data_IF_979593742535
#
_entry.id   IF_979593742535
#
_cell.length_a   1.000
_cell.length_b   1.000
_cell.length_c   1.000
_cell.angle_alpha   90.00
_cell.angle_beta   90.00
_cell.angle_gamma   90.00
#
_symmetry.space_group_name_H-M   'P 1'
#
loop_
_entity.id
_entity.type
_entity.pdbx_description
1 polymer ?
#
# COMPACT_ATOMS: atom_id res chain seq x y z
N UNK A 1 -2.58 -15.76 4.02
CA UNK A 1 -2.47 -15.90 5.60
C UNK A 1 -3.32 -16.38 6.27
N UNK A 2 -4.26 -16.87 6.97
CA UNK A 2 -5.60 -17.00 7.33
C UNK A 2 -5.35 -16.92 8.90
N UNK A 3 -3.98 -17.28 9.73
CA UNK A 3 -3.84 -17.65 10.92
C UNK A 3 -3.49 -16.09 11.49
N UNK A 4 -4.41 -16.01 12.37
CA UNK A 4 -4.08 -14.85 13.35
C UNK A 4 -4.30 -15.61 14.67
N UNK A 5 -3.57 -14.53 15.62
CA UNK A 5 -4.13 -14.92 16.96
C UNK A 5 -5.08 -14.59 18.08
N UNK A 6 -5.10 -15.67 18.85
CA UNK A 6 -6.59 -15.75 19.38
C UNK A 6 -6.62 -14.49 20.38
N UNK A 7 -5.34 -14.00 20.61
CA UNK A 7 -5.43 -12.47 21.41
C UNK A 7 -4.68 -11.51 21.26
N UNK A 8 -5.09 -10.21 21.23
CA UNK A 8 -4.39 -9.53 20.36
C UNK A 8 -2.75 -8.89 21.34
N UNK A 9 -2.09 -8.74 20.60
CA UNK A 9 -0.33 -8.94 20.58
C UNK A 9 0.53 -7.34 20.74
N UNK A 10 -0.33 -6.87 20.05
CA UNK A 10 -0.13 -4.74 19.82
C UNK A 10 -0.79 -3.91 19.95
N UNK A 11 -1.31 -2.41 20.43
CA UNK A 11 -2.70 -1.95 20.12
C UNK A 11 -2.28 -1.03 18.96
N UNK A 12 -3.31 -0.78 18.30
CA UNK A 12 -2.95 -0.05 17.56
C UNK A 12 -4.09 1.14 17.18
N UNK A 13 -3.85 2.59 17.14
CA UNK A 13 -5.14 3.68 16.81
C UNK A 13 -5.75 3.37 15.63
N UNK A 14 -7.09 3.03 15.70
CA UNK A 14 -7.60 3.23 14.48
C UNK A 14 -8.82 4.85 14.27
N UNK A 15 -8.30 5.44 15.39
CA UNK A 15 -10.10 6.39 15.49
C UNK A 15 -9.68 7.37 14.16
N UNK A 16 -8.91 7.31 13.29
CA UNK A 16 -8.72 8.38 12.33
C UNK A 16 -9.05 7.37 10.75
N UNK A 17 -9.17 6.04 10.87
CA UNK A 17 -9.65 5.65 9.87
C UNK A 17 -10.57 5.95 9.27
N UNK A 18 -11.17 6.38 8.20
CA UNK A 18 -12.11 6.98 7.47
C UNK A 18 -12.81 5.78 6.88
N UNK A 19 -12.25 4.90 6.48
CA UNK A 19 -12.75 3.32 6.05
C UNK A 19 -13.15 2.49 7.21
N UNK A 20 -13.63 2.71 8.03
CA UNK A 20 -13.13 2.17 9.64
C UNK A 20 -14.39 0.81 9.88
N UNK A 21 -15.82 0.99 9.17
CA UNK A 21 -17.10 0.71 9.23
C UNK A 21 -16.53 -0.21 8.03
N UNK A 22 -16.16 -0.09 6.82
CA UNK A 22 -15.85 -1.33 5.66
C UNK A 22 -14.91 -2.12 6.07
N UNK A 23 -14.09 -2.09 7.11
CA UNK A 23 -13.04 -3.08 7.31
C UNK A 23 -13.28 -3.48 8.75
N UNK A 24 -12.99 -5.16 9.20
CA UNK A 24 -12.85 -5.73 10.22
C UNK A 24 -11.65 -5.10 10.61
N UNK A 25 -11.82 -4.33 11.86
CA UNK A 25 -10.70 -4.26 12.82
C UNK A 25 -10.18 -5.38 13.65
N UNK A 26 -11.53 -6.06 14.04
CA UNK A 26 -11.20 -7.18 14.90
C UNK A 26 -10.04 -7.79 14.53
N UNK A 27 -10.41 -8.20 13.10
CA UNK A 27 -9.36 -9.47 12.40
C UNK A 27 -7.73 -8.66 12.23
N UNK A 28 -8.03 -7.33 12.12
CA UNK A 28 -6.99 -6.60 11.88
C UNK A 28 -6.07 -6.53 13.10
N UNK A 29 -5.99 -6.09 14.39
CA UNK A 29 -5.88 -6.26 15.67
C UNK A 29 -5.52 -7.61 15.90
N UNK A 30 -6.14 -9.01 15.95
CA UNK A 30 -5.80 -10.52 16.45
C UNK A 30 -4.55 -10.16 14.65
N UNK A 31 -4.44 -9.99 13.45
CA UNK A 31 -3.20 -10.09 12.79
C UNK A 31 -2.11 -9.23 12.97
N UNK A 32 -1.84 -8.81 14.24
CA UNK A 32 -0.54 -8.08 14.07
C UNK A 32 0.29 -8.92 14.63
N UNK A 33 1.60 -8.72 14.31
CA UNK A 33 2.84 -10.17 14.65
C UNK A 33 2.20 -11.49 14.10
N UNK A 34 1.38 -10.95 13.17
CA UNK A 34 1.62 -12.74 12.00
C UNK A 34 2.12 -12.41 10.85
N UNK A 35 2.41 -13.83 10.08
CA UNK A 35 3.26 -13.47 8.48
C UNK A 35 2.39 -12.82 7.47
N UNK A 36 2.04 -14.12 7.65
CA UNK A 36 0.41 -13.93 6.14
C UNK A 36 0.94 -14.74 5.24
N UNK A 37 0.04 -14.68 3.95
CA UNK A 37 0.53 -15.80 2.83
C UNK A 37 0.94 -14.86 1.55
N UNK A 38 1.09 -15.92 0.70
CA UNK A 38 1.66 -15.25 -0.86
C UNK A 38 3.06 -15.01 -0.80
N UNK A 39 3.96 -13.88 -0.99
CA UNK A 39 5.56 -14.06 -0.96
C UNK A 39 6.58 -13.33 0.41
N UNK A 40 5.15 -13.25 1.47
CA UNK A 40 5.34 -13.13 2.71
C UNK A 40 6.47 -14.45 3.30
N UNK A 41 7.93 -13.97 4.07
CA UNK A 41 8.77 -14.80 4.73
C UNK A 41 9.01 -14.40 5.83
N UNK A 42 9.74 -15.64 6.10
CA UNK A 42 10.76 -14.89 7.73
C UNK A 42 12.08 -15.59 7.18
N UNK A 43 13.13 -15.48 7.33
CA UNK A 43 14.35 -15.93 7.11
C UNK A 43 15.64 -15.34 8.29
N UNK A 44 16.81 -16.27 8.75
CA UNK A 44 18.20 -15.50 9.31
C UNK A 44 19.15 -15.92 8.13
N UNK A 45 19.40 -14.93 7.72
CA UNK A 45 20.86 -14.97 7.02
C UNK A 45 22.12 -14.80 7.92
N UNK A 46 23.24 -15.27 7.24
CA UNK A 46 24.46 -14.74 7.68
C UNK A 46 25.26 -13.89 6.98
N UNK A 47 25.93 -13.34 7.63
CA UNK A 47 26.59 -12.14 6.44
C UNK A 47 28.58 -12.89 6.72
N UNK A 48 28.90 -13.12 6.37
CA UNK A 48 30.65 -13.64 6.33
C UNK A 48 31.09 -12.67 6.20
N UNK A 49 31.16 -11.20 5.78
CA UNK A 49 32.13 -9.93 5.93
C UNK A 49 31.88 -8.93 7.06
N UNK A 50 30.53 -9.87 8.35
CA UNK A 50 31.03 -8.86 9.73
C UNK A 50 30.30 -9.88 10.25
N UNK A 51 30.04 -11.29 10.50
CA UNK A 51 30.26 -12.28 11.08
C UNK A 51 29.14 -12.29 11.71
N UNK A 52 27.82 -11.25 11.43
CA UNK A 52 26.41 -11.61 12.19
C UNK A 52 25.35 -11.73 11.08
N UNK A 53 24.48 -12.41 12.05
CA UNK A 53 23.32 -12.88 11.73
C UNK A 53 22.17 -11.96 11.60
N UNK A 54 21.10 -12.01 10.18
CA UNK A 54 20.12 -11.04 10.31
C UNK A 54 18.85 -11.90 9.95
N UNK A 55 18.30 -11.14 11.20
CA UNK A 55 16.45 -11.55 11.24
C UNK A 55 16.00 -10.74 9.94
N UNK A 56 15.61 -11.48 9.18
CA UNK A 56 14.37 -11.16 7.91
C UNK A 56 13.40 -11.30 7.75
N UNK A 57 12.25 -10.23 7.63
CA UNK A 57 10.80 -10.63 7.83
C UNK A 57 10.54 -9.54 7.01
N UNK A 58 9.73 -10.40 5.79
CA UNK A 58 8.69 -10.12 4.92
C UNK A 58 7.28 -9.96 4.81
N UNK A 59 6.41 -9.13 5.54
CA UNK A 59 5.44 -8.89 5.79
C UNK A 59 4.51 -7.39 5.39
N UNK A 60 3.04 -7.19 5.63
CA UNK A 60 2.73 -5.99 5.23
C UNK A 60 1.56 -5.53 6.20
N UNK A 61 0.48 -5.00 5.60
CA UNK A 61 -0.40 -4.63 6.31
C UNK A 61 -1.88 -5.68 6.50
N UNK A 62 -1.54 -6.93 5.85
CA UNK A 62 -2.55 -8.21 6.53
C UNK A 62 -3.59 -7.70 4.95
N UNK A 63 -4.62 -8.62 6.34
CA UNK A 63 -5.81 -7.97 5.24
C UNK A 63 -6.33 -6.61 5.30
N UNK A 64 -6.39 -5.98 5.98
CA UNK A 64 -6.37 -4.82 6.20
C UNK A 64 -6.01 -4.02 4.97
N UNK A 65 -5.18 -3.70 4.58
CA UNK A 65 -4.48 -2.91 3.87
C UNK A 65 -5.52 -3.48 2.15
N UNK A 66 -5.84 -4.65 1.81
CA UNK A 66 -6.37 -5.15 1.42
C UNK A 66 -7.67 -4.66 1.02
N UNK A 67 -8.65 -4.97 1.92
CA UNK A 67 -9.62 -4.55 2.52
C UNK A 67 -10.12 -2.86 2.18
N UNK A 68 -9.33 -1.68 2.96
CA UNK A 68 -8.99 -0.42 2.54
C UNK A 68 -8.69 -0.22 1.14
N UNK A 69 -7.89 -0.93 0.36
CA UNK A 69 -7.94 -0.67 -1.16
C UNK A 69 -9.22 -1.19 -1.82
N UNK A 70 -9.56 -1.95 -1.68
CA UNK A 70 -10.53 -2.48 -2.20
C UNK A 70 -11.91 -1.78 -1.84
N UNK A 71 -12.13 -0.98 -0.80
CA UNK A 71 -12.89 0.09 -0.06
C UNK A 71 -12.57 1.07 -1.81
N UNK A 72 -11.51 1.69 -1.52
CA UNK A 72 -11.11 2.94 -2.61
C UNK A 72 -11.33 2.39 -4.25
N UNK A 73 -10.98 1.38 -4.40
CA UNK A 73 -11.28 1.21 -5.85
C UNK A 73 -12.60 1.20 -6.22
N UNK A 74 -13.09 0.67 -5.36
CA UNK A 74 -14.67 -0.08 -5.86
C UNK A 74 -15.30 1.67 -5.47
N UNK A 75 -15.17 2.64 -4.58
CA UNK A 75 -15.36 4.18 -4.56
C UNK A 75 -14.95 4.81 -5.93
N UNK A 76 -13.84 4.74 -6.15
CA UNK A 76 -12.93 5.16 -7.47
C UNK A 76 -13.83 4.75 -8.90
N UNK A 77 -14.48 3.33 -8.94
CA UNK A 77 -14.86 2.69 -10.08
C UNK A 77 -16.50 3.60 -10.20
N UNK A 78 -16.80 3.51 -9.19
CA UNK A 78 -18.38 3.73 -8.52
C UNK A 78 -18.86 5.57 -9.05
N UNK A 79 -18.01 6.44 -8.47
CA UNK A 79 -17.91 8.00 -8.76
C UNK A 79 -18.16 8.17 -10.11
N UNK A 80 -19.53 9.49 -10.03
CA UNK A 80 -20.28 9.36 -11.49
C UNK A 80 -18.96 9.85 -12.55
N UNK A 81 -19.22 9.73 -13.72
CA UNK A 81 -18.31 10.05 -14.83
C UNK A 81 -18.32 11.40 -14.82
N UNK A 82 -17.16 11.97 -15.54
CA UNK A 82 -17.23 13.49 -15.68
C UNK A 82 -18.40 13.81 -17.12
N UNK A 83 -19.12 12.46 -17.87
CA UNK A 83 -19.37 12.52 -18.96
C UNK A 83 -21.69 12.83 -18.17
N UNK A 84 -20.91 11.85 -17.06
CA UNK A 84 -22.54 12.30 -16.46
C UNK A 84 -23.07 13.33 -15.57
N UNK A 85 -21.83 13.74 -14.74
CA UNK A 85 -22.18 15.15 -14.69
C UNK A 85 -22.23 16.39 -15.70
N UNK A 86 -21.47 16.03 -17.16
CA UNK A 86 -21.99 17.34 -18.17
C UNK A 86 -23.49 17.22 -18.21
N UNK A 87 -23.64 15.73 -18.35
CA UNK A 87 -25.23 15.42 -18.94
C UNK A 87 -26.57 16.22 -17.66
N UNK A 88 -26.13 15.77 -16.87
CA UNK A 88 -26.66 16.25 -15.25
C UNK A 88 -26.79 18.00 -15.70
N UNK A 89 -25.69 18.62 -15.92
CA UNK A 89 -25.79 20.05 -15.71
C UNK A 89 -26.35 20.45 -16.48
N UNK A 90 -26.30 20.35 -17.91
CA UNK A 90 -26.94 20.32 -19.16
C UNK A 90 -28.17 20.20 -18.89
N UNK A 91 -28.93 19.50 -18.19
CA UNK A 91 -30.14 19.47 -18.60
C UNK A 91 -30.45 19.92 -17.37
N UNK A 92 -30.35 20.38 -15.79
CA UNK A 92 -30.24 21.42 -15.36
C UNK A 92 -30.18 22.93 -15.62
N UNK A 93 -29.65 23.11 -16.66
CA UNK A 93 -29.47 24.36 -17.12
C UNK A 93 -30.69 24.85 -18.26
N UNK A 94 -30.77 23.93 -18.92
CA UNK A 94 -31.67 23.77 -20.44
C UNK A 94 -33.00 24.11 -19.49
N UNK A 95 -33.29 23.43 -18.39
CA UNK A 95 -34.74 23.43 -18.20
C UNK A 95 -34.59 24.97 -17.59
N UNK A 96 -33.86 25.30 -16.75
CA UNK A 96 -33.49 26.62 -15.96
C UNK A 96 -34.14 27.63 -17.22
N UNK A 97 -33.43 27.62 -18.36
CA UNK A 97 -33.83 28.24 -19.41
C UNK A 97 -35.13 27.99 -19.79
N UNK A 98 -35.99 26.90 -20.01
CA UNK A 98 -37.19 26.39 -20.26
C UNK A 98 -37.31 26.19 -21.59
N UNK A 99 -35.63 25.41 -22.04
CA UNK A 99 -35.60 24.89 -23.30
C UNK A 99 -35.59 22.98 -23.19
N UNK A 100 -36.39 22.28 -22.76
CA UNK A 100 -36.31 21.22 -22.60
C UNK A 100 -36.42 20.88 -23.56
N UNK A 101 -36.87 21.25 -24.79
CA UNK A 101 -36.71 20.30 -26.22
C UNK A 101 -35.40 20.48 -26.67
N UNK A 102 -34.63 21.02 -26.51
CA UNK A 102 -33.08 20.80 -27.08
C UNK A 102 -32.31 20.10 -26.42
N UNK A 103 -32.94 19.36 -24.80
CA UNK A 103 -31.98 18.77 -24.25
C UNK A 103 -31.52 17.28 -24.65
N UNK A 104 -31.94 16.64 -25.85
CA UNK A 104 -31.99 15.38 -26.67
C UNK A 104 -30.33 15.79 -27.39
N UNK A 105 -30.65 16.95 -28.16
CA UNK A 105 -29.58 17.37 -29.01
C UNK A 105 -28.83 17.60 -28.35
N UNK A 106 -28.58 18.80 -27.37
CA UNK A 106 -27.55 18.95 -26.58
C UNK A 106 -26.74 17.71 -25.64
N UNK A 107 -27.32 16.85 -25.59
CA UNK A 107 -26.69 15.65 -24.65
C UNK A 107 -25.90 14.42 -25.78
N UNK A 108 -26.38 14.79 -26.81
CA UNK A 108 -25.95 13.92 -28.23
C UNK A 108 -24.46 14.74 -28.21
N UNK A 109 -24.59 16.03 -28.51
CA UNK A 109 -23.26 16.86 -28.62
C UNK A 109 -22.19 17.07 -27.38
N UNK A 110 -22.61 16.45 -26.76
CA UNK A 110 -21.43 16.16 -25.47
C UNK A 110 -20.43 14.82 -26.16
N UNK A 111 -19.32 15.69 -25.98
CA UNK A 111 -17.78 14.75 -26.65
C UNK A 111 -17.26 14.69 -25.45
N UNK A 112 -17.20 14.22 -24.64
CA UNK A 112 -17.19 13.50 -23.19
C UNK A 112 -16.92 11.90 -23.86
N UNK A 113 -15.17 11.10 -23.33
CA UNK A 113 -15.76 9.46 -23.41
C UNK A 113 -16.50 9.02 -22.15
N UNK A 114 -17.03 8.02 -22.40
CA UNK A 114 -17.53 7.51 -21.44
C UNK A 114 -16.33 6.91 -20.16
N UNK A 115 -16.57 6.59 -18.65
CA UNK A 115 -16.13 6.71 -18.13
C UNK A 115 -15.44 4.95 -18.16
N UNK A 116 -14.10 5.01 -18.14
CA UNK A 116 -13.05 4.08 -18.43
C UNK A 116 -12.87 3.27 -16.86
N UNK A 117 -13.12 2.18 -16.66
CA UNK A 117 -12.99 1.63 -15.45
C UNK A 117 -11.48 1.42 -14.79
N UNK A 118 -11.23 1.24 -15.64
CA UNK A 118 -9.33 1.34 -15.83
C UNK A 118 -8.27 2.12 -15.53
N UNK A 119 -9.13 3.78 -15.77
CA UNK A 119 -8.69 4.91 -15.55
C UNK A 119 -9.33 5.64 -14.23
N UNK A 120 -10.07 4.50 -13.81
CA UNK A 120 -11.05 5.58 -12.23
C UNK A 120 -9.91 5.82 -11.26
N UNK A 121 -10.13 7.14 -10.97
CA UNK A 121 -9.06 7.75 -10.11
C UNK A 121 -10.48 8.29 -8.97
N UNK A 122 -9.72 8.85 -7.85
CA UNK A 122 -10.28 9.41 -6.80
C UNK A 122 -10.16 11.00 -6.67
N UNK A 123 -10.90 12.23 -6.00
CA UNK A 123 -10.66 13.72 -6.10
C UNK A 123 -10.91 13.91 -4.77
N UNK A 124 -10.85 15.29 -4.91
CA UNK A 124 -11.55 15.99 -3.50
C UNK A 124 -11.14 14.98 -2.57
N UNK A 125 -12.28 15.18 -1.34
CA UNK A 125 -12.37 14.21 -0.07
C UNK A 125 -12.35 13.31 -0.38
N UNK A 126 -12.47 12.31 -1.22
CA UNK A 126 -12.07 10.81 -1.52
C UNK A 126 -10.74 10.85 -1.26
N UNK A 127 -10.21 11.43 -2.29
CA UNK A 127 -8.26 11.40 -2.33
C UNK A 127 -8.21 12.11 -1.64
N UNK A 128 -8.04 12.58 -0.53
CA UNK A 128 -7.59 13.14 0.99
C UNK A 128 -8.24 12.05 2.17
N UNK A 129 -9.47 11.37 1.77
CA UNK A 129 -9.37 10.01 2.30
C UNK A 129 -8.50 8.91 2.20
N UNK A 130 -9.02 8.36 1.03
CA UNK A 130 -7.58 7.50 0.89
C UNK A 130 -6.33 7.54 1.20
N UNK A 131 -5.76 9.23 0.78
CA UNK A 131 -4.10 9.31 1.46
C UNK A 131 -4.02 9.30 2.85
N UNK A 132 -5.01 9.61 3.67
CA UNK A 132 -5.31 9.77 5.47
C UNK A 132 -5.06 8.01 5.56
N UNK A 133 -6.08 7.65 5.02
CA UNK A 133 -5.98 5.85 5.44
C UNK A 133 -5.28 5.18 4.88
N UNK A 134 -4.24 5.27 3.53
CA UNK A 134 -2.74 4.87 3.40
C UNK A 134 -1.81 4.83 4.34
N UNK A 135 -2.03 6.24 5.06
CA UNK A 135 -0.95 6.27 5.97
C UNK A 135 -0.66 5.72 7.44
N UNK A 136 -2.42 5.59 7.61
CA UNK A 136 -2.96 4.41 8.53
C UNK A 136 -2.27 3.18 8.80
N UNK A 137 -2.43 2.55 7.01
CA UNK A 137 -2.41 1.16 6.98
C UNK A 137 -0.40 0.90 7.02
N UNK A 138 0.05 2.14 6.02
CA UNK A 138 1.53 1.65 6.18
C UNK A 138 2.35 1.56 7.84
N UNK A 139 1.51 2.54 8.67
CA UNK A 139 2.09 2.41 10.00
C UNK A 139 1.75 1.27 10.95
N UNK A 140 0.42 0.74 10.42
CA UNK A 140 0.11 -0.85 10.44
C UNK A 140 0.72 -1.83 10.21
N UNK A 141 1.02 -1.83 9.02
CA UNK A 141 2.17 -2.48 8.43
C UNK A 141 3.86 -2.65 9.06
N UNK A 142 4.13 -1.05 9.78
CA UNK A 142 5.91 -1.54 10.43
C UNK A 142 5.16 -1.74 11.70
N UNK A 143 4.14 -1.59 12.18
CA UNK A 143 3.53 -2.49 13.68
C UNK A 143 3.77 -3.73 13.78
N UNK A 144 2.94 -4.17 12.45
CA UNK A 144 3.06 -5.52 12.17
C UNK A 144 4.69 -6.44 12.24
N UNK A 145 5.52 -5.65 11.41
CA UNK A 145 6.68 -6.57 11.52
C UNK A 145 7.42 -5.80 12.67
N UNK A 146 7.23 -4.78 13.05
CA UNK A 146 7.98 -5.12 14.56
C UNK A 146 7.16 -5.70 15.70
N UNK A 147 6.44 -5.89 16.00
CA UNK A 147 5.61 -7.26 16.94
C UNK A 147 6.26 -8.73 16.63
N UNK A 148 6.47 -9.02 15.10
CA UNK A 148 6.99 -10.23 14.62
C UNK A 148 8.06 -10.18 15.53
N UNK A 149 8.97 -9.26 14.56
CA UNK A 149 10.54 -9.16 15.65
C UNK A 149 10.58 -9.49 17.09
N UNK A 150 9.90 -8.49 17.88
CA UNK A 150 9.47 -8.78 19.03
C UNK A 150 9.49 -9.94 19.63
N UNK A 151 8.01 -10.50 18.99
CA UNK A 151 7.99 -12.26 19.80
C UNK A 151 8.89 -13.27 18.98
N UNK A 152 9.90 -13.36 17.76
CA UNK A 152 10.49 -13.91 17.79
C UNK A 152 12.36 -13.78 18.55
N UNK A 153 12.53 -12.58 18.48
CA UNK A 153 13.55 -12.65 19.32
C UNK A 153 13.50 -12.75 20.49
N UNK A 154 12.20 -12.33 21.45
CA UNK A 154 11.76 -13.27 22.71
C UNK A 154 11.64 -14.35 22.82
N UNK A 155 11.10 -14.95 22.21
CA UNK A 155 11.32 -16.61 21.89
C UNK A 155 12.24 -17.49 21.64
N UNK A 156 13.32 -16.73 20.81
CA UNK A 156 14.76 -17.39 20.60
C UNK A 156 15.69 -16.95 21.41
N UNK A 157 15.88 -16.13 22.44
CA UNK A 157 16.60 -15.75 23.48
C UNK A 157 17.52 -14.86 22.66
N UNK A 158 17.34 -14.38 21.39
CA UNK A 158 18.24 -13.25 20.84
C UNK A 158 18.54 -11.86 21.12
N UNK A 159 19.63 -11.38 21.21
CA UNK A 159 19.94 -10.25 21.48
C UNK A 159 19.91 -8.91 19.62
N UNK A 160 19.04 -8.56 20.06
CA UNK A 160 18.97 -7.18 19.01
C UNK A 160 20.03 -6.09 19.05
N UNK A 161 20.78 -6.34 18.41
CA UNK A 161 21.69 -5.19 17.87
C UNK A 161 21.40 -3.88 16.90
N UNK A 162 20.99 -4.05 16.32
CA UNK A 162 20.30 -3.02 15.30
C UNK A 162 19.20 -3.10 14.64
N UNK A 163 18.09 -2.31 14.08
CA UNK A 163 17.06 -2.45 13.29
C UNK A 163 17.44 -1.70 11.78
N UNK A 164 16.56 -2.06 10.93
CA UNK A 164 15.99 -0.65 9.50
C UNK A 164 15.09 -1.37 9.01
N UNK A 165 14.25 -0.99 8.63
CA UNK A 165 13.13 -1.58 7.67
C UNK A 165 13.70 -0.74 5.89
N UNK A 166 12.93 -1.69 5.00
CA UNK A 166 12.62 -1.17 3.59
C UNK A 166 11.46 -1.53 3.07
N UNK A 167 10.81 -0.30 2.94
CA UNK A 167 9.27 -0.97 2.07
C UNK A 167 9.61 -0.41 0.79
N UNK A 168 8.25 -1.56 0.06
CA UNK A 168 8.13 -1.29 -1.46
C UNK A 168 6.42 -1.87 -1.32
N UNK A 169 6.42 -0.74 -2.71
CA UNK A 169 4.41 -0.73 -2.55
C UNK A 169 3.86 0.15 -1.86
N UNK A 170 4.16 1.30 -2.00
CA UNK A 170 3.87 2.77 -0.83
C UNK A 170 3.85 3.57 -1.34
N UNK A 171 3.26 4.72 -0.37
CA UNK A 171 3.47 6.08 -1.07
C UNK A 171 4.26 6.87 -0.35
N UNK A 172 5.18 7.22 -0.43
CA UNK A 172 5.78 8.08 0.40
C UNK A 172 5.19 9.67 0.32
N UNK A 173 5.10 9.91 1.42
CA UNK A 173 4.23 11.11 1.46
C UNK A 173 5.01 12.36 1.80
N UNK A 174 6.16 12.28 2.11
CA UNK A 174 7.38 13.31 2.34
C UNK A 174 7.99 13.98 0.85
N UNK A 175 7.67 12.90 -0.24
CA UNK A 175 7.89 13.41 -1.86
C UNK A 175 6.75 13.22 -2.86
N UNK A 176 5.13 12.46 -2.08
CA UNK A 176 4.01 11.94 -2.76
C UNK A 176 4.89 11.42 -4.23
N UNK A 177 5.66 10.38 -3.62
CA UNK A 177 6.22 9.62 -4.48
C UNK A 177 5.45 7.87 -4.62
N UNK A 178 4.69 7.55 -5.43
CA UNK A 178 4.56 6.24 -5.43
C UNK A 178 5.13 4.84 -5.56
N UNK A 179 6.17 4.10 -5.03
CA UNK A 179 6.84 3.26 -4.98
C UNK A 179 5.98 1.96 -5.54
N UNK A 180 5.87 0.94 -6.67
CA UNK A 180 5.66 0.17 -6.51
C UNK A 180 6.66 -0.70 -7.75
N UNK A 181 6.76 -1.72 -6.43
CA UNK A 181 8.18 -3.40 -6.74
C UNK A 181 9.48 -2.19 -6.73
N UNK A 182 9.59 -1.07 -6.48
CA UNK A 182 10.52 -0.31 -5.84
C UNK A 182 10.85 0.28 -4.47
N UNK A 183 12.04 0.24 -4.08
CA UNK A 183 12.38 0.90 -2.55
C UNK A 183 12.39 2.30 -2.38
N UNK A 184 13.33 2.91 -1.15
CA UNK A 184 13.58 4.12 -1.59
C UNK A 184 15.13 3.75 -0.80
N UNK A 185 15.83 4.71 -1.82
CA UNK A 185 17.01 4.92 -2.17
C UNK A 185 17.66 6.17 -1.60
N UNK A 186 17.54 6.93 -0.52
CA UNK A 186 18.26 8.41 -0.42
C UNK A 186 19.63 8.33 -0.23
N UNK A 187 20.20 9.45 -0.50
CA UNK A 187 21.36 9.58 -0.23
C UNK A 187 21.75 9.33 1.27
N UNK A 188 22.52 7.87 1.20
CA UNK A 188 23.18 7.49 2.83
C UNK A 188 22.00 6.55 3.64
N UNK A 189 20.75 6.36 2.92
CA UNK A 189 19.52 4.90 3.06
C UNK A 189 20.24 3.56 3.07
N UNK A 190 19.67 3.05 4.29
CA UNK A 190 19.98 1.90 4.27
C UNK A 190 18.83 1.05 4.06
N UNK A 191 19.47 -0.13 2.95
CA UNK A 191 17.98 -0.64 2.40
C UNK A 191 18.49 -2.20 2.22
N UNK A 192 17.34 -2.99 1.99
CA UNK A 192 17.22 -4.51 1.90
C UNK A 192 16.87 -4.73 0.54
N UNK A 193 17.50 -5.57 -0.74
CA UNK A 193 17.09 -6.00 -1.93
C UNK A 193 17.24 -7.96 -1.61
N UNK A 194 16.14 -8.25 -1.32
CA UNK A 194 16.07 -9.82 -1.36
C UNK A 194 16.45 -10.08 -2.83
N UNK A 195 16.73 -11.49 -2.74
CA UNK A 195 17.26 -11.73 -3.93
C UNK A 195 16.58 -13.37 -4.29
N UNK A 196 17.14 -14.41 -3.34
CA UNK A 196 16.62 -15.72 -3.41
C UNK A 196 16.99 -16.31 -2.14
N UNK A 197 16.52 -17.34 -1.80
CA UNK A 197 16.29 -18.37 -0.76
C UNK A 197 18.25 -19.10 -0.61
N UNK A 198 18.52 -19.16 -1.87
CA UNK A 198 20.02 -19.50 -1.54
C UNK A 198 21.22 -18.43 -1.59
N UNK A 199 20.78 -17.44 -2.30
CA UNK A 199 21.67 -16.34 -2.34
C UNK A 199 21.87 -15.40 -1.15
N UNK A 200 20.20 -15.50 -0.71
CA UNK A 200 20.17 -14.20 0.66
C UNK A 200 19.49 -13.20 -0.02
N UNK A 201 20.25 -12.41 0.66
CA UNK A 201 19.51 -10.64 0.26
C UNK A 201 20.68 -10.22 0.66
N UNK A 202 20.89 -8.55 -0.09
CA UNK A 202 21.95 -7.25 -0.53
C UNK A 202 21.34 -6.47 0.69
N UNK A 203 23.05 -5.70 1.80
CA UNK A 203 22.15 -4.91 2.10
C UNK A 203 22.75 -3.39 1.11
N UNK A 204 22.28 -2.42 1.40
CA UNK A 204 22.92 -1.60 0.43
C UNK A 204 22.71 -0.66 0.83
N UNK A 205 23.41 0.73 0.37
CA UNK A 205 23.35 2.19 0.88
C UNK A 205 23.00 2.99 -0.81
N UNK A 206 21.75 3.87 -0.47
CA UNK A 206 21.22 4.35 -1.48
C UNK A 206 21.89 5.51 -1.94
N UNK A 207 22.00 5.85 -2.98
CA UNK A 207 22.77 7.12 -3.72
C UNK A 207 22.34 8.23 -4.09
N UNK A 208 20.90 8.37 -3.87
CA UNK A 208 19.86 9.45 -3.61
C UNK A 208 19.57 10.25 -5.54
N UNK A 209 19.92 9.54 -6.27
CA UNK A 209 19.46 9.62 -7.96
C UNK A 209 17.96 10.00 -8.27
N UNK A 210 18.54 11.30 -8.40
CA UNK A 210 16.76 12.03 -8.53
C UNK A 210 16.74 11.42 -10.01
N UNK A 211 17.32 11.30 -11.25
CA UNK A 211 16.56 10.55 -12.64
C UNK A 211 15.65 9.75 -12.11
N UNK A 212 15.76 8.78 -10.97
CA UNK A 212 15.37 7.44 -10.80
C UNK A 212 14.31 7.92 -9.37
N UNK A 213 13.66 8.67 -8.68
CA UNK A 213 12.95 9.24 -7.93
C UNK A 213 13.50 8.63 -6.82
N UNK A 214 14.55 8.66 -6.80
CA UNK A 214 15.34 8.33 -5.65
C UNK A 214 15.63 7.01 -4.73
N UNK A 215 15.21 6.05 -5.78
CA UNK A 215 14.47 5.08 -5.45
C UNK A 215 15.28 3.61 -6.41
N UNK A 216 15.55 2.12 -5.85
CA UNK A 216 15.89 1.35 -6.00
C UNK A 216 15.31 0.05 -6.34
N UNK A 217 15.56 -1.36 -6.77
CA UNK A 217 14.81 -2.31 -7.06
C UNK A 217 14.51 -3.12 -5.73
N UNK A 218 12.88 -3.53 -5.39
CA UNK A 218 12.71 -3.99 -4.40
C UNK A 218 13.13 -5.51 -4.34
N UNK A 219 13.40 -6.24 -5.22
CA UNK A 219 14.42 -7.47 -5.36
C UNK A 219 14.94 -7.68 -6.64
N UNK A 220 15.19 -8.80 -7.15
CA UNK A 220 15.72 -9.68 -8.08
C UNK A 220 14.54 -9.80 -8.74
N UNK A 221 14.50 -9.26 -10.05
CA UNK A 221 13.54 -10.15 -10.92
C UNK A 221 13.67 -11.40 -11.38
N UNK A 222 12.43 -11.60 -11.52
CA UNK A 222 12.55 -12.92 -11.83
C UNK A 222 12.68 -13.05 -14.11
N UNK A 223 13.36 -14.55 -14.14
CA UNK A 223 13.28 -14.50 -15.11
C UNK A 223 12.04 -15.68 -15.60
N UNK A 224 11.08 -16.30 -14.89
CA UNK A 224 10.10 -16.69 -15.37
C UNK A 224 8.69 -16.56 -13.99
N UNK A 225 7.49 -16.45 -14.96
CA UNK A 225 6.59 -16.72 -13.75
C UNK A 225 6.72 -17.45 -12.76
N UNK A 226 5.81 -17.56 -11.40
CA UNK A 226 5.63 -18.82 -10.82
C UNK A 226 4.19 -19.36 -11.58
N UNK A 227 4.32 -20.74 -12.50
CA UNK A 227 3.46 -21.90 -12.14
C UNK A 227 2.81 -22.01 -11.12
#
# INVERSE_FOLDING_TARGET
>A
GFNIHDTQKANFDFSNLRCAKQVDLNRAYLSLGTLGGGNHFIEVDYSERNHRYYLVIHSGSRKLGGDVCKHYQNLAANTESDRAIEVRNTIARLKAEGRERDIQEAIKNISIPGKNKELAHLSGGDFHDYINDMAIVQRFAVLNRATMAAIIIKGMGFTEVNRFETIHNYIDFSRMILRKGAVSAELGEKLLIPINMRDGSLICIGKGNLDWNYSAPHGAGRLMSRS
#
